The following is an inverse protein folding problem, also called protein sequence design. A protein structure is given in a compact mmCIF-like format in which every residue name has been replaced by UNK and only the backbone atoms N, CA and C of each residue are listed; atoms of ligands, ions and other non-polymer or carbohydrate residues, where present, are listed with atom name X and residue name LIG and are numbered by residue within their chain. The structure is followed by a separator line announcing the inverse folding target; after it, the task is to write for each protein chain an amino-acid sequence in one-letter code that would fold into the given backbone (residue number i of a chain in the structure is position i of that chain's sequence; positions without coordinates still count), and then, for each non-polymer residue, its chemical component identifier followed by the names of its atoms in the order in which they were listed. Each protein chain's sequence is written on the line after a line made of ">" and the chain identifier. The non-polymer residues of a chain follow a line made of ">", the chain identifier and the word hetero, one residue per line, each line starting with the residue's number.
data_IF_889331615122
#
_entry.id   IF_889331615122
#
_cell.length_a   1.000
_cell.length_b   1.000
_cell.length_c   1.000
_cell.angle_alpha   90.00
_cell.angle_beta   90.00
_cell.angle_gamma   90.00
#
_symmetry.space_group_name_H-M   'P 1'
#
loop_
_entity.id
_entity.type
_entity.pdbx_description
1 polymer ?
#
# COMPACT_ATOMS: atom_id res chain seq x y z
N UNK A 1 -5.01 36.32 27.00
CA UNK A 1 -4.90 37.14 25.42
C UNK A 1 -6.32 36.33 24.87
N UNK A 2 -7.11 37.37 24.35
CA UNK A 2 -8.06 37.03 23.73
C UNK A 2 -8.28 36.00 22.84
N UNK A 3 -9.56 35.52 23.17
CA UNK A 3 -10.21 35.13 21.14
C UNK A 3 -9.80 35.92 19.74
N UNK A 4 -9.16 35.86 19.20
CA UNK A 4 -9.20 36.49 17.83
C UNK A 4 -8.89 35.76 16.43
N UNK A 5 -10.49 34.70 16.10
CA UNK A 5 -10.80 34.79 15.07
C UNK A 5 -11.88 33.99 14.82
N UNK A 6 -13.05 34.50 14.45
CA UNK A 6 -14.11 33.72 14.33
C UNK A 6 -13.87 32.62 13.39
N UNK A 7 -14.79 31.15 13.26
CA UNK A 7 -14.89 30.16 12.76
C UNK A 7 -14.87 29.70 11.07
N UNK A 8 -13.51 29.95 10.75
CA UNK A 8 -13.64 29.30 8.70
C UNK A 8 -14.62 28.04 9.28
N UNK A 9 -15.40 28.13 8.95
CA UNK A 9 -16.07 26.65 8.77
C UNK A 9 -15.40 25.16 8.75
N UNK A 10 -14.99 24.56 9.30
CA UNK A 10 -14.04 23.69 9.80
C UNK A 10 -14.28 22.30 8.89
N UNK A 11 -13.28 22.55 7.81
CA UNK A 11 -13.84 21.18 6.50
C UNK A 11 -12.13 19.92 7.42
N UNK A 12 -13.06 19.23 8.17
CA UNK A 12 -11.78 18.26 8.11
C UNK A 12 -11.21 17.22 7.08
N UNK A 13 -10.34 16.87 7.17
CA UNK A 13 -10.32 16.08 5.74
C UNK A 13 -10.18 14.68 6.60
N UNK A 14 -11.26 13.86 5.79
CA UNK A 14 -11.86 12.65 5.71
C UNK A 14 -10.87 11.41 5.03
N UNK A 15 -10.69 10.35 5.72
CA UNK A 15 -10.37 9.22 4.73
C UNK A 15 -9.93 9.35 2.78
N UNK A 16 -11.16 9.65 2.83
CA UNK A 16 -11.87 9.67 1.30
C UNK A 16 -10.68 10.73 0.75
N UNK A 17 -10.44 11.67 1.17
CA UNK A 17 -10.11 12.77 0.97
C UNK A 17 -8.44 12.79 0.84
N UNK A 18 -8.00 11.94 1.62
CA UNK A 18 -6.11 11.82 1.83
C UNK A 18 -6.58 10.69 0.79
N UNK A 19 -6.70 9.70 0.34
CA UNK A 19 -6.97 8.50 -0.56
C UNK A 19 -6.73 8.87 -2.10
N UNK A 20 -7.71 9.86 -2.38
CA UNK A 20 -7.78 10.37 -3.48
C UNK A 20 -6.69 11.48 -3.50
N UNK A 21 -5.84 12.14 -3.22
CA UNK A 21 -4.57 12.80 -3.18
C UNK A 21 -3.63 12.45 -4.09
N UNK A 22 -2.79 12.96 -4.76
CA UNK A 22 -1.24 12.49 -5.02
C UNK A 22 -0.21 12.55 -3.86
N UNK A 23 -0.87 13.43 -3.37
CA UNK A 23 0.37 13.85 -1.70
C UNK A 23 0.91 12.57 -1.17
N UNK A 24 -0.86 12.00 -1.05
CA UNK A 24 -0.86 10.57 -0.25
C UNK A 24 0.01 9.65 -0.98
N UNK A 25 -0.71 9.11 -2.04
CA UNK A 25 0.34 7.86 -3.24
C UNK A 25 1.58 8.29 -3.65
N UNK A 26 1.99 9.60 -3.32
CA UNK A 26 3.14 9.86 -3.33
C UNK A 26 4.14 9.69 -2.27
N UNK A 27 3.85 9.89 -0.92
CA UNK A 27 4.46 9.67 0.15
C UNK A 27 4.26 7.81 0.40
N UNK A 28 2.91 7.21 0.34
CA UNK A 28 2.60 5.51 0.17
C UNK A 28 4.01 5.12 -0.34
N UNK A 29 3.74 5.27 -2.05
CA UNK A 29 4.80 4.67 -2.81
C UNK A 29 6.29 5.32 -2.34
N UNK A 30 6.55 6.01 -2.18
CA UNK A 30 8.11 6.34 -1.44
C UNK A 30 8.51 5.56 -0.41
N UNK A 31 7.63 5.45 0.59
CA UNK A 31 7.36 4.95 2.05
C UNK A 31 7.77 3.26 1.68
N UNK A 32 7.06 2.62 0.79
CA UNK A 32 6.88 1.41 0.03
C UNK A 32 8.21 1.07 -0.91
N UNK A 33 8.78 2.21 -1.11
CA UNK A 33 10.05 1.58 -2.06
C UNK A 33 11.30 1.62 -1.01
N UNK A 34 11.28 2.70 -0.30
CA UNK A 34 12.14 2.44 1.10
C UNK A 34 12.09 1.60 1.62
N UNK A 35 11.03 0.94 2.11
CA UNK A 35 11.08 -0.31 2.79
C UNK A 35 11.30 -1.35 2.30
N UNK A 36 11.24 -1.52 1.05
CA UNK A 36 11.52 -2.75 0.39
C UNK A 36 12.74 -2.95 0.11
N UNK A 37 13.30 -1.39 -0.44
CA UNK A 37 14.53 -1.45 -0.99
C UNK A 37 15.44 -1.58 0.36
N UNK A 38 14.95 -1.12 1.27
CA UNK A 38 16.17 -1.75 2.90
C UNK A 38 15.72 -2.66 3.35
N UNK A 39 14.34 -3.16 3.17
CA UNK A 39 14.67 -4.16 4.08
C UNK A 39 15.25 -6.13 2.94
N UNK A 40 15.32 -5.70 2.10
CA UNK A 40 16.10 -6.74 0.81
C UNK A 40 17.30 -6.54 1.08
N UNK A 41 18.24 -4.86 0.84
CA UNK A 41 19.16 -4.74 1.59
C UNK A 41 20.09 -5.44 3.05
N UNK A 42 18.76 -5.13 3.46
CA UNK A 42 19.48 -5.64 5.48
C UNK A 42 19.48 -7.33 5.05
N UNK A 43 18.57 -8.17 4.53
CA UNK A 43 18.65 -9.45 4.67
C UNK A 43 20.14 -10.44 3.94
N UNK A 44 20.19 -9.35 2.68
CA UNK A 44 21.36 -9.53 1.95
C UNK A 44 22.84 -9.47 2.71
N UNK A 45 22.65 -8.45 3.03
CA UNK A 45 24.10 -7.24 3.74
C UNK A 45 24.57 -8.39 4.04
N UNK A 46 24.82 -9.34 5.59
CA UNK A 46 25.53 -10.21 6.35
C UNK A 46 26.07 -10.86 4.95
N UNK A 47 26.11 -11.56 4.09
CA UNK A 47 26.77 -12.47 2.81
C UNK A 47 27.28 -11.24 2.45
N UNK A 48 27.32 -9.97 1.65
CA UNK A 48 28.11 -9.56 1.35
C UNK A 48 28.94 -8.65 2.34
N UNK A 49 28.82 -8.55 3.05
CA UNK A 49 29.69 -8.17 4.49
C UNK A 49 30.98 -9.65 4.73
N UNK A 50 30.52 -10.68 4.98
CA UNK A 50 31.07 -12.35 4.91
C UNK A 50 31.94 -12.50 3.74
N UNK A 51 31.69 -12.06 2.24
CA UNK A 51 32.62 -11.97 1.35
C UNK A 51 33.65 -10.91 1.66
N UNK A 52 33.63 -9.83 2.29
CA UNK A 52 34.80 -9.20 2.59
C UNK A 52 35.22 -9.34 4.10
N UNK A 53 36.13 -11.11 4.67
CA UNK A 53 36.11 -11.50 5.78
C UNK A 53 35.54 -10.90 6.89
N UNK A 54 34.51 -9.82 7.09
CA UNK A 54 33.69 -9.32 8.29
C UNK A 54 33.68 -10.52 9.10
N UNK A 55 33.90 -10.44 10.83
CA UNK A 55 33.69 -10.72 11.69
C UNK A 55 31.84 -10.65 12.16
N UNK A 56 31.15 -11.86 12.52
CA UNK A 56 29.89 -11.40 12.73
C UNK A 56 29.36 -10.50 14.10
N UNK A 57 30.75 -9.83 14.81
CA UNK A 57 30.74 -8.59 15.74
C UNK A 57 30.71 -7.71 14.63
N UNK A 58 31.86 -7.80 13.99
CA UNK A 58 31.81 -6.65 13.08
C UNK A 58 30.52 -6.03 11.99
N UNK A 59 29.63 -7.38 11.48
CA UNK A 59 28.15 -7.34 10.96
C UNK A 59 27.53 -6.52 12.29
N UNK A 60 27.23 -6.75 13.32
CA UNK A 60 26.66 -6.41 14.06
C UNK A 60 26.65 -4.86 14.96
N UNK A 61 27.85 -4.07 14.09
CA UNK A 61 27.91 -2.74 14.47
C UNK A 61 27.07 -1.70 12.95
N UNK A 62 26.88 -2.68 12.31
CA UNK A 62 25.68 -2.08 10.99
C UNK A 62 24.23 -2.05 11.97
N UNK A 63 23.79 -3.22 12.67
CA UNK A 63 22.47 -2.91 12.87
C UNK A 63 22.59 -2.40 14.02
N UNK A 64 23.80 -1.90 14.91
CA UNK A 64 23.43 -0.97 16.11
C UNK A 64 23.43 0.60 15.18
N UNK A 65 23.89 0.86 14.42
CA UNK A 65 24.28 1.81 13.93
C UNK A 65 22.62 2.48 13.35
N UNK A 66 22.04 0.80 12.46
CA UNK A 66 20.24 1.10 12.47
C UNK A 66 19.73 1.62 13.17
N UNK A 67 20.04 0.63 14.61
CA UNK A 67 19.37 1.17 16.06
C UNK A 67 19.20 2.74 15.96
N UNK A 68 20.32 3.17 16.53
CA UNK A 68 20.59 4.73 16.84
C UNK A 68 20.27 5.38 15.82
N UNK A 69 20.68 5.21 14.39
CA UNK A 69 19.80 5.73 13.40
C UNK A 69 18.35 5.83 13.36
N UNK A 70 17.52 4.70 13.54
CA UNK A 70 16.36 5.22 13.72
C UNK A 70 15.83 6.27 14.76
N UNK A 71 16.32 6.50 15.99
CA UNK A 71 16.18 7.51 16.99
C UNK A 71 16.12 8.60 16.41
N UNK A 72 17.68 8.73 15.74
CA UNK A 72 18.10 9.93 14.93
C UNK A 72 16.81 10.27 13.62
N UNK A 73 16.73 9.76 13.19
CA UNK A 73 15.30 9.82 12.24
C UNK A 73 14.22 10.16 12.81
N UNK A 74 13.81 9.78 13.76
CA UNK A 74 12.36 9.95 14.41
C UNK A 74 12.87 11.33 15.17
N UNK A 75 13.55 12.19 15.90
CA UNK A 75 14.55 13.12 16.02
C UNK A 75 13.86 14.10 14.82
N UNK A 76 14.45 13.82 13.89
CA UNK A 76 14.73 14.45 13.13
C UNK A 76 12.91 15.22 12.16
N UNK A 77 12.39 13.84 12.10
CA UNK A 77 10.99 13.86 11.26
C UNK A 77 10.00 15.24 12.24
N UNK A 78 10.51 14.53 13.62
CA UNK A 78 9.40 15.71 14.57
C UNK A 78 9.87 16.98 14.59
N UNK A 79 11.23 17.57 13.93
CA UNK A 79 11.49 18.72 14.27
C UNK A 79 11.40 19.43 12.50
N UNK A 80 11.51 18.74 11.88
CA UNK A 80 11.57 19.17 10.16
C UNK A 80 10.74 18.91 9.71
N UNK A 81 9.79 17.65 9.67
CA UNK A 81 8.61 17.23 8.98
C UNK A 81 7.89 18.23 9.30
N UNK A 82 7.14 19.11 9.89
CA UNK A 82 5.78 19.81 10.12
C UNK A 82 6.07 21.58 9.94
N UNK A 83 7.64 21.55 9.44
CA UNK A 83 7.91 22.91 8.62
C UNK A 83 8.79 22.91 7.43
N UNK A 84 9.12 21.99 6.92
CA UNK A 84 9.69 21.78 6.00
C UNK A 84 9.62 20.24 5.38
N UNK A 85 8.11 19.72 5.15
CA UNK A 85 8.42 18.13 4.87
C UNK A 85 8.54 17.45 3.53
N UNK A 86 8.76 18.51 2.78
CA UNK A 86 9.40 17.73 1.54
C UNK A 86 11.01 17.88 1.60
N UNK A 87 11.55 18.40 2.50
CA UNK A 87 13.03 18.51 2.95
C UNK A 87 13.20 17.18 3.60
N UNK A 88 12.02 16.97 4.91
CA UNK A 88 12.29 16.27 5.35
C UNK A 88 12.60 14.46 5.11
N UNK A 89 12.15 14.59 4.16
CA UNK A 89 11.59 12.93 3.13
C UNK A 89 12.71 13.01 2.65
N UNK A 90 12.98 14.12 1.47
CA UNK A 90 13.94 13.82 0.22
C UNK A 90 15.46 13.87 0.23
N UNK A 91 15.73 14.38 1.75
CA UNK A 91 17.45 14.66 2.20
C UNK A 91 17.84 14.05 2.93
N UNK A 92 17.12 12.47 3.82
CA UNK A 92 17.71 11.34 4.59
C UNK A 92 17.93 10.28 2.70
N UNK A 93 16.90 10.44 1.92
CA UNK A 93 16.60 9.53 0.81
C UNK A 93 18.33 9.55 0.27
N UNK A 94 18.55 11.19 0.00
CA UNK A 94 19.63 11.61 -0.55
C UNK A 94 21.29 11.47 -0.17
N UNK A 95 21.07 11.46 1.28
CA UNK A 95 22.17 10.83 2.18
C UNK A 95 22.03 9.28 2.00
N UNK A 96 21.53 8.90 2.01
CA UNK A 96 21.62 7.55 2.11
C UNK A 96 21.91 6.71 0.58
N UNK A 97 21.35 7.35 -0.27
CA UNK A 97 21.57 7.02 -1.38
C UNK A 97 23.16 7.40 -2.10
N UNK A 98 23.76 8.43 -1.50
CA UNK A 98 25.35 8.92 -1.65
C UNK A 98 26.54 7.67 -0.70
N UNK A 99 25.82 7.74 0.49
CA UNK A 99 26.38 6.59 1.04
C UNK A 99 26.62 4.99 0.36
N UNK A 100 25.49 4.65 -0.16
CA UNK A 100 25.04 3.30 -0.80
C UNK A 100 25.90 3.71 -2.33
N UNK A 101 25.79 4.76 -3.03
CA UNK A 101 26.72 4.69 -4.07
C UNK A 101 28.03 4.47 -3.70
N UNK A 102 29.16 4.81 -2.78
CA UNK A 102 30.35 4.84 -2.03
C UNK A 102 30.18 3.28 -1.58
N UNK A 103 29.31 2.78 -1.27
CA UNK A 103 29.40 1.10 -1.15
C UNK A 103 30.44 0.18 -2.07
N UNK A 104 29.21 0.56 -3.58
CA UNK A 104 29.46 0.04 -4.97
C UNK A 104 31.12 -0.29 -4.97
N UNK A 105 31.80 0.73 -5.28
CA UNK A 105 32.94 0.42 -5.98
C UNK A 105 34.26 0.22 -4.80
N UNK A 106 34.03 0.25 -3.24
CA UNK A 106 35.07 0.35 -2.74
C UNK A 106 34.72 -1.25 -1.86
N UNK A 107 35.31 -2.61 -2.20
CA UNK A 107 34.96 -3.63 -1.53
C UNK A 107 35.78 -2.98 0.05
N UNK A 108 36.83 -2.98 -0.12
CA UNK A 108 37.18 -2.42 1.30
C UNK A 108 36.50 -1.81 2.27
N UNK A 109 35.31 -1.28 1.64
CA UNK A 109 34.17 -0.63 3.21
C UNK A 109 33.15 -1.61 3.56
N UNK A 110 32.95 -2.78 3.24
CA UNK A 110 32.31 -3.67 3.37
C UNK A 110 32.11 -4.55 4.63
N UNK A 111 33.75 -4.52 4.93
CA UNK A 111 33.70 -4.65 6.42
C UNK A 111 34.42 -3.72 7.28
N UNK A 112 34.52 -2.45 6.84
CA UNK A 112 35.26 -1.37 7.97
C UNK A 112 33.80 -0.70 8.56
N UNK A 113 34.25 -1.07 9.91
CA UNK A 113 33.28 -0.51 11.10
C UNK A 113 33.03 0.99 11.09
N UNK A 114 33.97 1.44 11.05
CA UNK A 114 33.24 2.98 10.67
C UNK A 114 32.65 3.30 9.55
N UNK A 115 32.83 2.62 8.74
CA UNK A 115 31.34 2.94 7.40
C UNK A 115 30.35 1.79 7.47
N UNK A 116 30.48 0.74 8.40
CA UNK A 116 29.41 -0.36 8.59
C UNK A 116 27.81 0.97 9.53
N UNK A 117 28.69 1.45 10.78
CA UNK A 117 27.82 2.27 11.69
C UNK A 117 27.74 3.59 11.07
N UNK A 118 28.44 3.66 10.20
CA UNK A 118 27.62 5.11 9.47
C UNK A 118 26.45 4.65 8.73
N UNK A 119 26.81 4.14 7.64
CA UNK A 119 25.62 3.47 7.03
C UNK A 119 24.74 2.64 7.33
N UNK A 120 24.43 1.93 8.59
CA UNK A 120 23.66 1.91 9.51
C UNK A 120 22.56 3.31 10.23
N UNK A 121 23.62 3.90 10.42
CA UNK A 121 23.04 5.41 11.08
C UNK A 121 22.39 5.69 9.77
N UNK A 122 22.52 6.22 8.91
CA UNK A 122 21.68 6.44 7.67
C UNK A 122 20.36 5.74 7.21
N UNK A 123 20.22 4.23 7.03
CA UNK A 123 19.44 3.46 6.75
C UNK A 123 18.76 3.48 7.83
N UNK A 124 19.03 3.54 8.99
CA UNK A 124 17.85 2.98 10.55
C UNK A 124 17.69 4.50 10.14
N UNK A 125 17.82 6.09 10.20
CA UNK A 125 17.73 7.26 10.03
C UNK A 125 16.91 7.54 8.77
N UNK A 126 16.85 7.26 7.56
CA UNK A 126 15.73 6.88 6.45
C UNK A 126 14.22 6.28 6.92
N UNK A 127 14.57 4.69 7.70
CA UNK A 127 13.09 3.87 8.08
C UNK A 127 12.36 4.76 9.06
N UNK A 128 12.96 5.10 9.72
CA UNK A 128 12.17 6.14 10.91
C UNK A 128 11.72 7.43 10.31
N UNK A 129 12.46 8.08 10.13
CA UNK A 129 11.58 9.20 9.17
C UNK A 129 10.19 9.29 8.74
N UNK A 130 10.25 8.52 7.48
CA UNK A 130 8.93 7.76 7.01
C UNK A 130 7.54 7.79 7.35
N UNK A 131 7.07 6.80 8.37
CA UNK A 131 6.25 6.79 9.15
C UNK A 131 6.21 7.88 9.97
N UNK A 132 6.98 8.49 10.38
CA UNK A 132 6.45 9.47 11.69
C UNK A 132 6.51 11.02 10.74
N UNK A 133 7.27 11.14 9.57
CA UNK A 133 6.62 12.36 9.04
C UNK A 133 5.35 12.10 7.99
N UNK A 134 4.59 10.83 7.96
CA UNK A 134 3.43 10.46 7.65
C UNK A 134 2.32 10.84 8.22
N UNK A 135 2.54 10.45 9.54
CA UNK A 135 1.73 10.47 10.75
C UNK A 135 1.49 12.41 10.89
N UNK A 136 2.50 13.12 11.11
CA UNK A 136 2.65 14.20 11.32
C UNK A 136 2.18 15.02 9.88
N UNK A 137 2.54 14.73 8.51
CA UNK A 137 1.42 15.56 7.89
C UNK A 137 -0.26 14.99 7.41
N UNK A 138 -0.44 13.86 8.17
CA UNK A 138 -1.85 13.46 8.35
C UNK A 138 -2.24 14.33 9.07
N UNK A 139 -1.80 14.54 10.09
CA UNK A 139 -2.44 14.88 11.39
C UNK A 139 -3.05 16.51 11.04
N UNK A 140 -2.06 17.32 9.97
CA UNK A 140 -2.36 18.71 9.63
C UNK A 140 -3.60 18.53 8.77
N UNK A 141 -4.20 17.97 8.17
CA UNK A 141 -5.60 17.60 7.94
C UNK A 141 -6.67 17.75 9.04
N UNK A 142 -6.09 17.99 10.17
CA UNK A 142 -7.47 17.71 11.16
C UNK A 142 -8.49 16.72 11.25
N UNK A 143 -8.09 15.68 10.70
CA UNK A 143 -8.92 14.54 10.33
C UNK A 143 -9.23 14.12 11.90
N UNK A 144 -10.56 13.81 11.48
CA UNK A 144 -11.31 12.78 12.59
C UNK A 144 -10.56 11.23 13.13
N UNK A 145 -10.54 10.73 14.59
CA UNK A 145 -9.63 9.82 14.83
C UNK A 145 -9.82 8.28 14.31
N UNK A 146 -11.04 8.04 13.65
CA UNK A 146 -11.17 6.99 12.58
C UNK A 146 -10.40 7.29 11.53
N UNK A 147 -10.71 8.51 10.69
CA UNK A 147 -10.46 8.77 9.41
C UNK A 147 -8.16 8.54 9.35
N UNK A 148 -8.02 9.30 10.20
CA UNK A 148 -6.87 9.42 10.56
C UNK A 148 -5.91 8.07 10.84
N UNK A 149 -6.70 7.34 11.90
CA UNK A 149 -6.14 5.63 12.50
C UNK A 149 -5.83 4.82 10.64
N UNK A 150 -7.61 5.29 10.04
CA UNK A 150 -7.37 4.17 8.81
C UNK A 150 -6.55 4.55 7.89
N UNK A 151 -6.29 5.99 7.49
CA UNK A 151 -5.00 6.23 6.61
C UNK A 151 -4.18 5.75 7.15
N UNK A 152 -3.46 5.90 8.48
CA UNK A 152 -1.85 5.71 9.03
C UNK A 152 -2.01 3.85 8.97
N UNK A 153 -3.10 3.64 8.71
CA UNK A 153 -3.15 1.92 8.90
C UNK A 153 -2.52 1.58 7.79
N UNK A 154 -3.56 1.79 6.69
CA UNK A 154 -2.92 1.82 5.33
C UNK A 154 -1.53 2.03 5.10
N UNK A 155 -1.32 3.30 5.29
CA UNK A 155 0.22 3.63 4.93
C UNK A 155 1.31 2.83 5.81
N UNK A 156 0.86 1.96 6.55
CA UNK A 156 1.84 1.21 7.59
C UNK A 156 1.86 -0.27 7.24
N UNK A 157 0.93 -0.53 6.16
CA UNK A 157 0.54 -1.89 4.84
C UNK A 157 2.14 -1.87 4.52
N UNK A 158 2.43 -0.32 4.23
CA UNK A 158 4.24 -0.70 3.42
C UNK A 158 5.32 -1.94 3.94
N UNK A 159 5.31 -2.02 5.42
CA UNK A 159 5.57 -2.34 6.50
C UNK A 159 5.19 -4.55 5.61
N UNK A 160 4.13 -4.54 5.87
CA UNK A 160 3.60 -6.11 5.26
C UNK A 160 4.07 -6.32 4.09
N UNK A 161 4.02 -5.05 3.01
CA UNK A 161 4.42 -5.54 1.84
C UNK A 161 5.91 -5.94 1.74
N UNK A 162 6.82 -5.00 2.65
CA UNK A 162 8.13 -5.07 2.27
C UNK A 162 8.90 -6.27 3.03
N UNK A 163 7.88 -6.90 3.77
CA UNK A 163 8.27 -8.38 4.32
C UNK A 163 8.46 -9.69 3.01
N UNK A 164 7.79 -9.19 1.63
CA UNK A 164 8.13 -9.79 0.49
C UNK A 164 9.68 -9.58 0.18
N UNK A 165 10.27 -8.29 0.21
CA UNK A 165 11.70 -8.16 -0.59
C UNK A 165 13.08 -8.80 0.31
N UNK A 166 12.82 -9.70 1.22
CA UNK A 166 14.07 -10.63 1.15
C UNK A 166 14.08 -11.89 0.41
N UNK A 167 12.71 -12.60 -0.68
CA UNK A 167 12.62 -12.96 -1.40
C UNK A 167 13.45 -12.31 -3.01
N UNK A 168 13.24 -11.32 -3.09
CA UNK A 168 13.66 -10.80 -4.25
C UNK A 168 14.92 -10.53 -4.32
N UNK A 169 16.02 -10.11 -3.09
CA UNK A 169 17.09 -9.51 -2.74
C UNK A 169 17.52 -10.87 -2.78
N UNK A 170 17.34 -12.11 -2.46
CA UNK A 170 17.74 -13.44 -2.49
C UNK A 170 17.53 -13.83 -4.15
N UNK A 171 16.53 -13.11 -4.84
CA UNK A 171 17.10 -13.48 -6.15
C UNK A 171 18.03 -12.92 -7.18
N UNK A 172 18.19 -11.61 -6.63
CA UNK A 172 18.96 -10.79 -7.32
C UNK A 172 20.83 -11.22 -6.87
N UNK A 173 20.91 -11.79 -5.54
CA UNK A 173 22.23 -12.32 -5.16
C UNK A 173 22.12 -13.01 -5.97
N UNK A 174 21.49 -14.04 -6.08
CA UNK A 174 21.61 -15.35 -7.04
C UNK A 174 22.39 -15.56 -8.24
N UNK A 175 22.11 -14.09 -8.72
CA UNK A 175 21.87 -13.81 -10.37
C UNK A 175 23.97 -13.62 -9.82
N UNK A 176 24.68 -14.35 -10.96
CA UNK A 176 26.79 -14.68 -10.68
C UNK A 176 27.18 -13.14 -10.50
N UNK A 177 26.83 -11.76 -10.28
CA UNK A 177 26.99 -10.81 -10.07
C UNK A 177 27.50 -10.68 -8.82
N UNK A 178 26.45 -10.86 -7.49
CA UNK A 178 26.72 -11.12 -6.27
C UNK A 178 26.05 -10.00 -5.41
N UNK A 179 26.79 -9.16 -5.00
CA UNK A 179 26.40 -7.58 -4.05
C UNK A 179 25.62 -7.03 -5.23
N UNK A 180 26.44 -6.46 -6.05
CA UNK A 180 26.02 -5.43 -7.24
C UNK A 180 24.52 -5.45 -7.27
N UNK A 181 23.79 -6.15 -7.68
CA UNK A 181 22.72 -6.08 -8.37
C UNK A 181 21.55 -5.80 -7.05
N UNK A 182 22.24 -6.06 -5.82
CA UNK A 182 20.94 -5.69 -5.14
C UNK A 182 21.52 -4.86 -4.25
N UNK A 183 22.50 -4.12 -4.48
CA UNK A 183 23.42 -2.68 -4.02
C UNK A 183 22.20 -1.40 -4.92
N UNK A 184 22.04 -2.06 -6.44
CA UNK A 184 21.96 -1.27 -7.83
C UNK A 184 20.17 -1.63 -7.59
N UNK A 185 19.59 -2.46 -7.22
CA UNK A 185 18.20 -2.43 -7.25
C UNK A 185 17.27 -1.72 -5.51
N UNK A 186 18.49 -1.03 -4.46
CA UNK A 186 18.16 -0.40 -3.75
C UNK A 186 18.45 0.78 -4.00
N UNK A 187 19.32 1.59 -4.40
CA UNK A 187 19.53 2.81 -5.02
C UNK A 187 18.48 2.69 -6.16
N UNK A 188 17.98 1.93 -7.33
CA UNK A 188 16.94 2.33 -7.98
C UNK A 188 15.52 2.74 -7.04
N UNK A 189 15.18 1.75 -5.76
CA UNK A 189 14.38 2.27 -5.02
C UNK A 189 14.15 3.87 -4.19
N UNK A 190 15.67 4.00 -3.98
CA UNK A 190 15.71 5.08 -3.67
C UNK A 190 15.59 6.71 -4.49
N UNK A 191 16.09 6.30 -5.85
CA UNK A 191 15.69 7.25 -6.76
C UNK A 191 14.69 7.47 -7.27
N UNK A 192 13.96 6.31 -7.37
CA UNK A 192 11.97 6.09 -7.63
C UNK A 192 11.56 6.82 -6.97
N UNK A 193 11.97 6.57 -5.42
CA UNK A 193 11.24 7.43 -4.04
C UNK A 193 11.40 9.02 -4.52
N UNK A 194 12.44 9.41 -4.36
CA UNK A 194 12.70 10.55 -4.73
C UNK A 194 12.09 11.64 -5.80
N UNK A 195 12.05 10.94 -6.81
CA UNK A 195 11.06 11.10 -8.54
C UNK A 195 9.64 10.96 -7.66
N UNK A 196 9.10 10.25 -6.91
CA UNK A 196 7.97 10.35 -6.70
C UNK A 196 7.57 11.59 -5.39
N UNK A 197 7.94 11.83 -4.86
CA UNK A 197 7.91 13.32 -3.60
C UNK A 197 8.53 14.38 -4.63
N UNK A 198 9.02 14.58 -6.08
CA UNK A 198 9.36 15.77 -6.29
C UNK A 198 8.34 16.63 -6.83
N UNK A 199 7.12 15.96 -7.64
CA UNK A 199 6.02 16.32 -8.37
C UNK A 199 4.62 16.66 -7.28
N UNK A 200 5.13 16.18 -6.15
CA UNK A 200 3.64 16.67 -4.83
C UNK A 200 4.13 17.34 -4.81
N UNK A 201 5.15 18.43 -4.40
CA UNK A 201 4.88 19.86 -4.02
C UNK A 201 4.59 19.90 -2.71
N UNK A 202 3.87 20.42 -2.23
CA UNK A 202 3.88 20.63 -0.22
C UNK A 202 3.02 19.41 0.12
N UNK A 203 3.86 18.70 0.85
CA UNK A 203 3.29 16.80 1.15
C UNK A 203 2.05 17.14 2.43
N UNK A 204 1.96 18.16 3.32
CA UNK A 204 1.10 19.12 4.11
C UNK A 204 -0.13 18.62 3.76
N UNK A 205 -1.15 18.38 4.55
CA UNK A 205 -2.36 18.36 4.39
C UNK A 205 -3.20 19.70 5.14
N UNK A 206 -2.15 20.68 5.09
CA UNK A 206 -2.89 21.77 5.63
C UNK A 206 -4.00 22.63 5.19
N UNK A 207 -3.88 22.47 3.84
CA UNK A 207 -5.15 23.38 2.99
C UNK A 207 -6.96 22.45 2.82
N UNK A 208 -7.89 23.28 2.51
CA UNK A 208 -9.16 22.57 1.91
C UNK A 208 -8.53 21.66 1.16
N UNK A 209 -9.75 20.17 1.67
CA UNK A 209 -9.82 19.40 0.41
C UNK A 209 -10.81 19.87 -0.85
N UNK A 210 -9.77 19.43 -1.56
CA UNK A 210 -10.65 19.54 -3.14
C UNK A 210 -11.64 18.95 -3.49
N UNK A 211 -12.73 18.98 -3.61
CA UNK A 211 -13.91 18.60 -4.41
C UNK A 211 -13.91 17.35 -5.41
N UNK A 212 -14.05 15.92 -5.02
CA UNK A 212 -14.34 14.97 -5.70
C UNK A 212 -15.04 14.22 -6.49
N UNK A 213 -15.69 14.04 -7.02
CA UNK A 213 -17.03 13.22 -7.71
C UNK A 213 -16.72 13.13 -9.37
N UNK A 214 -16.45 12.07 -9.99
CA UNK A 214 -16.73 11.78 -11.19
C UNK A 214 -18.23 10.91 -11.43
N UNK A 215 -19.10 11.08 -11.64
CA UNK A 215 -20.58 10.61 -11.04
C UNK A 215 -20.25 9.37 -12.59
N UNK A 216 -20.53 8.14 -12.12
CA UNK A 216 -20.94 7.39 -13.53
C UNK A 216 -22.42 6.84 -13.32
N UNK A 217 -23.23 6.69 -14.16
CA UNK A 217 -24.86 6.45 -14.40
C UNK A 217 -24.56 5.05 -14.03
N UNK A 218 -25.83 4.76 -12.97
CA UNK A 218 -25.69 3.36 -12.06
C UNK A 218 -26.09 2.51 -12.96
N UNK A 219 -25.16 1.23 -12.86
CA UNK A 219 -25.45 -0.04 -13.30
C UNK A 219 -25.91 -1.35 -12.62
N UNK A 220 -27.34 -1.69 -12.75
CA UNK A 220 -27.15 -3.46 -12.40
C UNK A 220 -26.44 -4.36 -12.51
N UNK A 221 -26.01 -5.36 -11.93
CA UNK A 221 -24.78 -6.11 -12.05
C UNK A 221 -25.21 -7.58 -11.03
N UNK A 222 -25.69 -8.63 -11.67
CA UNK A 222 -26.11 -10.20 -10.85
C UNK A 222 -25.11 -9.73 -9.62
N UNK A 223 -24.80 -9.91 -8.21
CA UNK A 223 -24.46 -10.04 -6.97
C UNK A 223 -23.33 -11.35 -7.39
N UNK A 224 -24.57 -12.35 -7.37
CA UNK A 224 -23.96 -13.70 -7.90
C UNK A 224 -22.55 -13.86 -8.78
N UNK A 225 -22.91 -13.62 -9.95
CA UNK A 225 -21.99 -13.29 -10.98
C UNK A 225 -20.86 -12.30 -11.21
N UNK A 226 -20.53 -11.35 -10.03
CA UNK A 226 -19.73 -10.83 -9.45
C UNK A 226 -18.85 -11.62 -8.74
N UNK A 227 -19.32 -12.35 -7.65
CA UNK A 227 -18.70 -13.75 -6.79
C UNK A 227 -18.32 -14.64 -7.42
N UNK A 228 -18.80 -14.65 -8.46
CA UNK A 228 -18.04 -16.41 -9.11
C UNK A 228 -17.04 -15.97 -10.10
N UNK A 229 -17.02 -15.12 -10.68
CA UNK A 229 -16.23 -14.95 -11.32
C UNK A 229 -14.97 -14.09 -10.38
N UNK A 230 -14.88 -13.35 -9.17
CA UNK A 230 -13.51 -13.07 -8.33
C UNK A 230 -13.12 -14.04 -7.71
N UNK A 231 -14.22 -15.16 -7.51
CA UNK A 231 -13.69 -16.52 -6.59
C UNK A 231 -13.09 -17.58 -7.43
N UNK A 232 -13.23 -17.50 -8.95
CA UNK A 232 -12.56 -18.50 -9.37
C UNK A 232 -11.08 -18.44 -9.72
N UNK A 233 -10.44 -17.43 -9.88
CA UNK A 233 -9.39 -17.53 -9.95
C UNK A 233 -8.54 -18.32 -8.59
N UNK A 234 -8.71 -17.47 -7.51
CA UNK A 234 -8.06 -18.51 -6.33
C UNK A 234 -8.46 -19.74 -6.42
N UNK A 235 -9.93 -20.21 -6.81
CA UNK A 235 -9.92 -21.57 -6.49
C UNK A 235 -9.27 -22.07 -7.62
N UNK A 236 -8.85 -22.12 -8.76
CA UNK A 236 -8.50 -22.67 -9.54
C UNK A 236 -6.32 -22.69 -9.47
N UNK A 237 -6.12 -21.04 -8.85
CA UNK A 237 -4.78 -21.18 -8.28
C UNK A 237 -5.03 -22.22 -7.28
N UNK A 238 -5.57 -22.70 -5.79
CA UNK A 238 -5.24 -23.44 -5.16
C UNK A 238 -5.32 -24.66 -5.73
N UNK A 239 -5.91 -25.28 -6.28
CA UNK A 239 -6.23 -26.58 -7.30
C UNK A 239 -5.02 -26.99 -7.71
N UNK A 240 -4.50 -26.07 -8.48
CA UNK A 240 -3.09 -26.04 -9.16
C UNK A 240 -2.12 -26.07 -8.35
N UNK A 241 -2.37 -25.50 -7.35
CA UNK A 241 -0.90 -25.76 -5.98
C UNK A 241 -0.87 -26.75 -5.83
N UNK A 242 -2.02 -27.53 -4.88
CA UNK A 242 -2.38 -28.81 -4.87
C UNK A 242 -2.00 -29.38 -5.41
N UNK A 243 -2.43 -29.52 -7.04
CA UNK A 243 -2.30 -30.94 -7.56
C UNK A 243 -0.87 -30.77 -7.69
N UNK A 244 0.13 -29.94 -8.20
CA UNK A 244 1.55 -29.95 -8.35
C UNK A 244 1.94 -30.36 -7.01
N UNK A 245 1.85 -30.32 -5.98
CA UNK A 245 2.05 -31.22 -4.82
C UNK A 245 1.69 -32.38 -4.60
N UNK A 246 1.03 -32.97 -4.75
CA UNK A 246 0.39 -34.05 -5.14
C UNK A 246 0.75 -34.75 -6.22
N UNK A 247 1.58 -34.13 -7.05
CA UNK A 247 2.33 -35.04 -8.38
C UNK A 247 3.51 -35.16 -8.07
N UNK A 248 4.20 -34.48 -7.23
CA UNK A 248 5.69 -34.22 -6.51
C UNK A 248 5.84 -35.44 -5.99
N UNK A 249 5.16 -35.25 -4.84
CA UNK A 249 5.07 -36.55 -3.78
C UNK A 249 4.65 -38.10 -4.60
N UNK A 250 4.33 -37.57 -5.69
CA UNK A 250 4.09 -39.59 -6.26
C UNK A 250 5.21 -39.92 -7.22
N UNK A 251 6.22 -38.89 -7.23
CA UNK A 251 7.54 -38.90 -8.49
C UNK A 251 7.04 -38.77 -9.92
N UNK A 252 5.92 -38.72 -9.90
CA UNK A 252 5.11 -38.84 -11.36
C UNK A 252 6.10 -37.35 -11.54
N UNK A 253 7.15 -37.11 -12.52
CA UNK A 253 7.37 -35.87 -13.13
C UNK A 253 6.32 -34.96 -13.91
N UNK A 254 5.69 -34.50 -13.64
CA UNK A 254 4.32 -33.58 -14.51
C UNK A 254 4.76 -32.38 -14.09
N UNK A 255 5.60 -32.13 -12.78
CA UNK A 255 6.12 -30.18 -13.41
C UNK A 255 7.09 -29.99 -14.67
N UNK A 256 7.29 -30.90 -14.88
CA UNK A 256 8.23 -30.30 -16.47
C UNK A 256 7.22 -30.64 -17.69
N UNK A 257 6.38 -31.01 -17.78
CA UNK A 257 5.12 -31.39 -18.87
C UNK A 257 4.72 -30.24 -19.40
N UNK A 258 4.55 -30.04 -20.53
CA UNK A 258 4.39 -29.05 -21.69
C UNK A 258 2.27 -29.03 -21.25
N UNK A 259 2.05 -30.25 -20.66
CA UNK A 259 0.82 -30.05 -20.64
C UNK A 259 0.38 -29.36 -19.14
N UNK A 260 1.59 -29.35 -17.89
CA UNK A 260 0.94 -28.49 -16.99
C UNK A 260 1.60 -27.27 -16.95
N UNK A 261 2.84 -27.26 -18.04
CA UNK A 261 2.81 -25.22 -18.69
C UNK A 261 1.25 -24.87 -19.28
N UNK A 262 1.04 -25.16 -20.18
CA UNK A 262 -0.11 -24.94 -20.45
C UNK A 262 -1.54 -24.58 -19.53
N UNK A 263 -1.95 -25.79 -18.36
CA UNK A 263 -2.92 -25.33 -17.16
C UNK A 263 -2.06 -24.33 -16.77
N UNK A 264 -1.06 -23.89 -16.36
CA UNK A 264 -0.74 -23.28 -15.61
C UNK A 264 -0.23 -21.82 -16.38
N UNK A 265 -0.38 -21.39 -17.86
CA UNK A 265 -0.79 -20.73 -18.59
C UNK A 265 -2.04 -20.18 -18.48
N UNK A 266 -3.26 -21.11 -18.56
CA UNK A 266 -4.58 -20.98 -18.45
C UNK A 266 -4.71 -20.39 -17.36
N UNK A 267 -4.25 -20.79 -16.34
CA UNK A 267 -4.85 -20.31 -14.86
C UNK A 267 -4.18 -19.02 -14.61
N UNK A 268 -2.79 -18.70 -14.93
CA UNK A 268 -2.54 -16.85 -14.63
C UNK A 268 -3.27 -16.41 -15.53
N UNK A 269 -3.84 -16.81 -16.96
CA UNK A 269 -4.50 -16.01 -17.95
C UNK A 269 -6.17 -15.69 -16.74
N UNK A 270 -6.69 -16.35 -16.62
CA UNK A 270 -7.84 -16.33 -15.67
C UNK A 270 -7.71 -15.63 -14.81
N UNK A 271 -6.60 -15.87 -13.76
CA UNK A 271 -6.34 -15.27 -12.84
C UNK A 271 -6.04 -13.16 -13.21
N UNK A 272 -5.26 -13.28 -13.98
CA UNK A 272 -5.17 -11.83 -14.79
C UNK A 272 -6.58 -11.47 -15.54
N UNK A 273 -7.37 -12.11 -16.14
CA UNK A 273 -8.44 -11.29 -16.01
C UNK A 273 -9.79 -11.67 -14.57
N UNK A 274 -9.80 -12.11 -13.65
CA UNK A 274 -10.43 -11.96 -12.62
C UNK A 274 -10.05 -10.64 -12.07
N UNK A 275 -8.06 -10.14 -11.68
CA UNK A 275 -8.00 -8.96 -11.15
C UNK A 275 -8.28 -7.99 -12.18
N UNK A 276 -8.62 -7.83 -13.68
CA UNK A 276 -9.10 -6.87 -14.49
C UNK A 276 -10.00 -7.05 -13.95
N UNK A 277 -10.90 -7.40 -14.09
CA UNK A 277 -12.65 -7.66 -13.61
C UNK A 277 -12.84 -7.02 -12.26
N UNK A 278 -11.90 -7.62 -11.01
CA UNK A 278 -11.91 -6.78 -9.50
C UNK A 278 -11.71 -5.05 -9.94
N UNK A 279 -10.58 -4.70 -10.53
CA UNK A 279 -10.21 -3.62 -10.38
C UNK A 279 -11.19 -2.72 -11.15
N UNK A 280 -12.18 -3.17 -12.51
CA UNK A 280 -13.46 -2.80 -13.06
C UNK A 280 -14.54 -2.60 -12.24
N UNK A 281 -14.52 -3.59 -11.48
CA UNK A 281 -15.93 -3.49 -10.43
C UNK A 281 -15.95 -2.30 -9.37
N UNK A 282 -14.57 -2.24 -8.92
CA UNK A 282 -13.93 -1.70 -7.97
C UNK A 282 -13.88 -0.19 -8.40
N UNK A 283 -13.72 0.18 -9.70
CA UNK A 283 -14.16 1.40 -10.55
C UNK A 283 -15.12 1.97 -10.49
N UNK A 284 -16.26 1.15 -11.09
CA UNK A 284 -17.23 1.35 -11.15
C UNK A 284 -18.00 1.45 -9.82
N UNK A 285 -18.02 0.91 -9.14
CA UNK A 285 -19.08 0.70 -7.92
C UNK A 285 -18.99 2.37 -7.17
N UNK A 286 -17.98 2.79 -7.31
CA UNK A 286 -17.30 3.73 -6.34
C UNK A 286 -17.84 5.10 -7.10
N UNK A 287 -18.01 4.94 -8.61
CA UNK A 287 -18.54 5.87 -9.61
C UNK A 287 -19.67 6.22 -9.70
N UNK A 288 -20.40 4.80 -9.52
CA UNK A 288 -22.02 4.50 -9.70
C UNK A 288 -22.33 5.18 -8.29
N UNK A 289 -22.26 4.94 -7.24
CA UNK A 289 -22.47 4.92 -6.07
C UNK A 289 -22.79 6.54 -5.46
N UNK A 290 -21.55 7.36 -6.50
CA UNK A 290 -21.23 8.55 -6.46
C UNK A 290 -22.74 9.51 -7.26
N UNK A 291 -22.74 8.41 -8.58
CA UNK A 291 -23.68 9.29 -9.32
C UNK A 291 -25.05 9.15 -8.91
N UNK A 292 -25.62 8.21 -7.85
CA UNK A 292 -26.69 8.12 -7.44
C UNK A 292 -27.00 8.86 -6.55
N UNK A 293 -25.49 9.31 -5.44
CA UNK A 293 -25.88 10.41 -4.43
C UNK A 293 -24.29 10.84 -4.15
N UNK A 294 -23.52 11.98 -4.43
CA UNK A 294 -22.36 12.32 -3.81
C UNK A 294 -22.37 11.81 -2.43
N UNK A 295 -21.29 11.56 -1.40
CA UNK A 295 -20.43 11.39 -0.54
C UNK A 295 -19.24 12.02 -0.18
N UNK A 296 -18.83 12.49 0.72
CA UNK A 296 -17.52 12.52 0.75
C UNK A 296 -16.73 11.69 1.30
N UNK A 297 -17.67 10.44 1.63
CA UNK A 297 -16.67 9.06 2.32
C UNK A 297 -16.54 8.39 0.87
N UNK A 298 -16.50 8.82 -0.15
CA UNK A 298 -16.65 7.85 -1.71
C UNK A 298 -15.40 8.56 -2.23
N UNK A 299 -14.15 7.27 -2.11
CA UNK A 299 -13.28 7.85 -2.90
C UNK A 299 -13.59 8.11 -4.62
N UNK A 300 -12.47 8.86 -5.07
CA UNK A 300 -12.75 8.81 -6.84
C UNK A 300 -12.47 7.00 -7.29
N UNK A 301 -13.12 6.78 -8.52
CA UNK A 301 -12.97 5.83 -8.78
C UNK A 301 -11.53 5.15 -8.61
N UNK A 302 -10.66 5.94 -9.37
CA UNK A 302 -8.78 5.56 -9.70
C UNK A 302 -8.13 5.14 -8.19
N UNK A 303 -8.79 6.27 -7.86
CA UNK A 303 -8.09 5.86 -5.96
C UNK A 303 -8.61 4.77 -5.06
N UNK A 304 -10.01 4.31 -5.54
CA UNK A 304 -10.27 3.10 -4.83
C UNK A 304 -9.64 1.87 -5.97
N UNK A 305 -9.40 1.75 -7.05
CA UNK A 305 -8.36 0.87 -7.49
C UNK A 305 -7.10 0.43 -7.38
N UNK A 306 -6.41 2.01 -7.25
CA UNK A 306 -5.39 1.67 -6.49
C UNK A 306 -5.16 1.04 -5.29
N UNK A 307 -5.94 1.77 -3.98
CA UNK A 307 -5.75 1.16 -2.65
C UNK A 307 -6.53 -0.52 -2.71
N UNK A 308 -7.58 -0.61 -3.48
CA UNK A 308 -7.85 -2.15 -3.38
C UNK A 308 -6.61 -3.28 -4.34
N UNK A 309 -6.10 -2.75 -5.27
CA UNK A 309 -4.99 -3.31 -5.43
C UNK A 309 -3.22 -3.33 -4.59
N UNK A 310 -3.26 -2.26 -4.57
CA UNK A 310 -1.56 -1.82 -3.89
C UNK A 310 -1.48 -2.35 -2.70
N UNK A 311 -2.51 -1.85 -1.40
CA UNK A 311 -2.55 -1.68 -0.34
C UNK A 311 -3.28 -2.64 0.87
N UNK A 312 -2.10 -3.71 1.32
CA UNK A 312 -3.14 -4.30 1.76
C UNK A 312 -4.10 -3.78 2.88
N UNK A 313 -4.97 -4.90 2.88
CA UNK A 313 -6.19 -4.37 3.52
C UNK A 313 -7.05 -2.93 3.16
N UNK A 314 -6.26 -2.52 1.89
CA UNK A 314 -7.08 -1.60 0.95
C UNK A 314 -8.63 -2.42 0.80
N UNK A 315 -8.91 -3.02 0.43
CA UNK A 315 -10.34 -4.05 -0.46
C UNK A 315 -10.88 -3.83 0.67
N UNK A 316 -10.68 -5.00 2.01
CA UNK A 316 -11.58 -4.97 3.34
C UNK A 316 -12.16 -3.35 3.80
N UNK A 317 -10.59 -2.78 3.85
CA UNK A 317 -11.59 -0.69 4.16
C UNK A 317 -12.47 -0.12 3.04
N UNK A 318 -12.12 -0.69 1.94
CA UNK A 318 -13.30 -0.03 1.02
C UNK A 318 -14.36 -0.68 1.00
N UNK A 319 -14.51 -2.07 1.43
CA UNK A 319 -16.02 -2.23 1.42
C UNK A 319 -16.51 -2.05 2.79
N UNK A 320 -15.98 -2.25 3.95
CA UNK A 320 -16.26 -1.35 5.00
C UNK A 320 -17.21 -0.41 4.73
N UNK A 321 -16.35 0.65 3.97
CA UNK A 321 -16.97 2.22 3.97
C UNK A 321 -18.35 2.52 2.74
N UNK A 322 -18.15 1.63 1.76
CA UNK A 322 -18.89 1.03 1.15
C UNK A 322 -20.78 0.73 1.59
N UNK A 323 -20.16 -0.06 2.54
CA UNK A 323 -21.31 -0.81 3.35
C UNK A 323 -21.77 0.17 4.88
N UNK A 324 -21.13 1.05 5.08
CA UNK A 324 -21.46 2.28 6.04
C UNK A 324 -22.18 2.80 5.32
N UNK A 325 -21.70 3.47 3.86
CA UNK A 325 -22.88 4.53 3.33
C UNK A 325 -23.77 3.72 2.91
N UNK A 326 -23.61 2.97 2.37
CA UNK A 326 -25.11 1.95 1.95
C UNK A 326 -25.87 1.91 3.17
N UNK A 327 -25.84 1.64 4.44
CA UNK A 327 -26.45 1.78 5.28
C UNK A 327 -27.07 2.84 5.85
N UNK A 328 -26.26 4.18 6.31
CA UNK A 328 -26.29 5.74 6.09
C UNK A 328 -27.60 5.93 5.03
N UNK A 329 -27.17 5.82 3.72
CA UNK A 329 -28.36 5.97 3.33
C UNK A 329 -29.65 5.48 3.08
N UNK A 330 -29.82 4.04 3.43
CA UNK A 330 -30.67 3.44 3.86
C UNK A 330 -31.71 4.24 5.27
N UNK A 331 -30.43 4.42 6.22
CA UNK A 331 -31.44 5.08 7.14
C UNK A 331 -31.91 6.30 6.77
N UNK A 332 -31.29 7.32 6.14
CA UNK A 332 -32.06 8.41 5.70
C UNK A 332 -33.42 8.41 4.73
N UNK A 333 -33.74 7.20 4.58
CA UNK A 333 -35.07 6.81 3.83
C UNK A 333 -35.71 6.22 4.50
N UNK A 334 -35.43 5.97 5.99
CA UNK A 334 -36.37 5.40 6.95
C UNK A 334 -35.89 3.47 6.56
N UNK A 335 -35.36 3.01 5.92
CA UNK A 335 -34.74 1.92 6.13
C UNK A 335 -33.85 1.53 7.29
N UNK A 336 -34.11 0.36 7.63
CA UNK A 336 -33.18 -0.36 8.48
C UNK A 336 -31.75 -1.08 7.87
N UNK A 337 -30.84 -1.37 8.17
CA UNK A 337 -29.12 -1.56 7.69
C UNK A 337 -29.63 -2.82 6.39
N UNK A 338 -28.91 -2.42 5.07
CA UNK A 338 -28.88 -3.09 4.21
C UNK A 338 -28.62 -4.08 4.12
N UNK A 339 -27.34 -4.29 4.68
CA UNK A 339 -25.80 -4.64 4.98
C UNK A 339 -25.36 -4.90 6.57
N UNK A 340 -25.15 -6.06 6.99
CA UNK A 340 -24.47 -6.71 8.26
C UNK A 340 -22.95 -5.63 8.13
N UNK A 341 -22.46 -4.66 9.53
CA UNK A 341 -21.03 -4.71 9.00
C UNK A 341 -20.67 -5.50 9.87
N UNK A 342 -20.63 -6.44 10.42
CA UNK A 342 -20.14 -7.83 11.24
C UNK A 342 -20.10 -8.54 10.17
N UNK A 343 -20.89 -9.35 9.60
CA UNK A 343 -20.65 -10.14 7.98
C UNK A 343 -19.79 -9.32 7.23
N UNK A 344 -20.05 -8.33 6.93
CA UNK A 344 -19.42 -7.75 6.23
C UNK A 344 -17.62 -7.67 6.00
N UNK A 345 -17.39 -7.46 7.42
CA UNK A 345 -16.25 -7.47 7.91
C UNK A 345 -15.42 -8.83 7.56
N UNK A 346 -16.10 -9.69 8.44
CA UNK A 346 -15.56 -11.19 8.05
C UNK A 346 -15.22 -11.81 6.75
N UNK A 347 -16.67 -11.40 5.95
CA UNK A 347 -16.28 -11.70 4.57
C UNK A 347 -15.24 -10.87 3.85
N UNK A 348 -15.16 -9.86 4.53
CA UNK A 348 -14.18 -8.76 3.87
C UNK A 348 -12.48 -9.42 3.42
N UNK A 349 -12.33 -10.18 5.05
CA UNK A 349 -11.22 -10.85 4.90
C UNK A 349 -10.94 -12.12 4.20
N UNK A 350 -12.12 -13.14 5.11
CA UNK A 350 -11.93 -14.54 4.46
C UNK A 350 -12.29 -14.82 2.92
N UNK A 351 -13.31 -14.27 2.38
CA UNK A 351 -13.77 -14.63 1.06
C UNK A 351 -14.16 -13.21 0.53
N UNK A 352 -13.58 -12.34 0.14
CA UNK A 352 -13.46 -10.83 -0.29
C UNK A 352 -14.44 -10.54 -1.50
N UNK A 353 -14.59 -12.08 -2.41
CA UNK A 353 -15.68 -11.99 -3.47
C UNK A 353 -17.60 -12.31 -2.85
N UNK A 354 -17.38 -12.44 -1.67
CA UNK A 354 -18.57 -13.04 -1.04
C UNK A 354 -18.88 -11.70 -0.71
N UNK A 355 -18.24 -10.46 0.12
CA UNK A 355 -18.38 -9.17 1.05
C UNK A 355 -18.48 -8.44 -0.74
N UNK A 356 -17.71 -8.39 -1.73
CA UNK A 356 -18.27 -7.80 -2.78
C UNK A 356 -19.89 -8.07 -3.47
N UNK A 357 -19.98 -8.85 -3.90
CA UNK A 357 -21.27 -9.86 -3.46
C UNK A 357 -22.74 -8.54 -2.57
N UNK A 358 -22.11 -9.06 -1.58
CA UNK A 358 -23.37 -8.18 -0.62
C UNK A 358 -23.40 -6.59 -0.77
N UNK A 359 -21.88 -6.11 -1.62
CA UNK A 359 -22.15 -4.79 -1.56
C UNK A 359 -22.91 -4.44 -2.65
N UNK A 360 -22.70 -5.83 -3.95
CA UNK A 360 -23.64 -4.94 -5.13
C UNK A 360 -24.85 -5.12 -5.28
N UNK A 361 -25.05 -6.22 -3.98
CA UNK A 361 -26.58 -6.43 -4.12
C UNK A 361 -27.37 -5.02 -3.42
N UNK A 362 -26.56 -4.16 -2.24
CA UNK A 362 -27.37 -3.41 -1.41
C UNK A 362 -26.98 -2.50 -2.73
N UNK A 363 -26.01 -2.16 -3.70
CA UNK A 363 -26.04 -0.81 -4.29
C UNK A 363 -26.74 -1.14 -5.27
N UNK A 364 -27.73 -2.16 -5.87
CA UNK A 364 -28.44 -2.25 -6.84
C UNK A 364 -29.59 -1.84 -5.96
N UNK A 365 -30.07 -2.19 -5.22
CA UNK A 365 -31.63 -1.72 -4.87
C UNK A 365 -31.58 -0.28 -3.97
N UNK A 366 -29.71 0.26 -4.21
CA UNK A 366 -29.91 1.70 -4.04
C UNK A 366 -30.96 2.56 -5.28
N UNK A 367 -29.87 2.04 -6.09
CA UNK A 367 -30.60 2.28 -7.45
C UNK A 367 -31.91 2.59 -7.71
N UNK A 368 -32.15 1.48 -7.85
CA UNK A 368 -33.92 1.73 -8.07
C UNK A 368 -34.62 2.72 -7.42
N UNK A 369 -34.29 2.38 -6.06
CA UNK A 369 -35.19 3.23 -5.17
C UNK A 369 -34.85 5.30 -5.47
N UNK A 370 -33.73 5.00 -6.23
CA UNK A 370 -33.00 7.09 -6.43
C UNK A 370 -33.81 7.03 -7.90
N UNK A 371 -34.25 5.91 -8.75
CA UNK A 371 -34.99 6.86 -10.18
C UNK A 371 -36.29 6.75 -9.82
N UNK A 372 -37.17 6.58 -8.87
CA UNK A 372 -38.64 6.34 -8.61
C UNK A 372 -38.73 8.12 -7.64
N UNK A 373 -37.73 8.88 -7.67
CA UNK A 373 -37.63 9.84 -7.40
C UNK A 373 -37.43 11.72 -8.23
N UNK A 374 -36.54 10.75 -9.56
CA UNK A 374 -36.22 11.73 -10.30
C UNK A 374 -37.51 12.05 -11.76
N UNK A 375 -38.23 10.39 -11.43
CA UNK A 375 -40.17 10.96 -12.34
C UNK A 375 -40.50 11.67 -10.82
#
# INVERSE_FOLDING_TARGET
>A
MENTSAPASGIEWTLADFLSTYRYWAVFLSSLLIAVGGQGLSTVFPLISQMADSSVQTIGIFYFGSTLGWVGGAFLASIVAGRHGRSALISPILVCAVVAVAFLPLPALWGSPGFLLFFGLVLGALRAVFPLASAIFLVGGRPGKIDFGCALTLMSTTILISAFAPLGASWLYGLDLGAVPVVSAFLACLLLAVILLVPAGNLAFDDAPRPRHKPLAPRQRSPLLVAVILITPPILILLAAVGIRLFQATDAGVSGSSIALLLALLVFAIAVAGFIYLAYWVYRIHGELAGAAPSQRLLTPLAAVLIAILVPLGLPVLLMTLGDLLNQRARDRGRGNVVSIAWLGIWSFIVPPVAIAMIQNAANDSYVVGADRAA
#
